data_IF_531802965981
#
_entry.id   IF_531802965981
#
_cell.length_a   1.000
_cell.length_b   1.000
_cell.length_c   1.000
_cell.angle_alpha   90.00
_cell.angle_beta   90.00
_cell.angle_gamma   90.00
#
_symmetry.space_group_name_H-M   'P 1'
#
loop_
_entity.id
_entity.type
_entity.pdbx_description
1 polymer ?
#
# COMPACT_ATOMS: atom_id res chain seq x y z
N UNK A 1 -24.88 -22.75 -12.91
CA UNK A 1 -24.53 -20.90 -13.12
C UNK A 1 -24.98 -20.23 -11.66
N UNK A 2 -24.17 -20.66 -10.78
CA UNK A 2 -25.19 -19.98 -9.08
C UNK A 2 -24.48 -18.21 -9.79
N UNK A 3 -25.52 -18.08 -9.64
CA UNK A 3 -26.06 -16.41 -9.80
C UNK A 3 -25.99 -15.74 -7.97
N UNK A 4 -24.36 -16.07 -7.53
CA UNK A 4 -24.31 -15.41 -6.07
C UNK A 4 -25.14 -14.03 -5.64
N UNK A 5 -25.89 -14.14 -4.84
CA UNK A 5 -26.93 -12.88 -4.61
C UNK A 5 -26.12 -11.81 -3.80
N UNK A 6 -26.80 -10.69 -3.34
CA UNK A 6 -25.55 -9.68 -2.40
C UNK A 6 -25.65 -10.39 -1.22
N UNK A 7 -26.26 -11.41 -0.82
CA UNK A 7 -26.13 -12.25 1.21
C UNK A 7 -24.65 -12.97 0.48
N UNK A 8 -24.11 -13.18 -0.81
CA UNK A 8 -23.33 -14.00 -0.44
C UNK A 8 -21.74 -13.83 -0.30
N UNK A 9 -22.34 -11.92 -1.15
CA UNK A 9 -20.58 -11.25 -0.34
C UNK A 9 -20.96 -10.82 0.99
N UNK A 10 -21.82 -10.80 1.65
CA UNK A 10 -21.80 -10.46 3.26
C UNK A 10 -21.76 -11.44 4.13
N UNK A 11 -21.74 -12.97 3.56
CA UNK A 11 -21.63 -13.96 4.25
C UNK A 11 -19.93 -14.45 4.19
N UNK A 12 -19.48 -13.97 2.82
CA UNK A 12 -17.72 -14.34 2.90
C UNK A 12 -17.59 -13.45 3.80
N UNK A 13 -17.76 -12.03 4.01
CA UNK A 13 -17.47 -11.29 4.65
C UNK A 13 -17.33 -11.56 6.15
N UNK A 14 -18.59 -11.61 6.30
CA UNK A 14 -18.60 -11.57 7.86
C UNK A 14 -17.97 -13.49 8.43
N UNK A 15 -17.67 -14.67 7.60
CA UNK A 15 -16.74 -15.34 7.85
C UNK A 15 -15.19 -15.03 7.85
N UNK A 16 -14.73 -13.65 6.71
CA UNK A 16 -13.29 -13.68 6.61
C UNK A 16 -13.13 -13.02 8.11
N UNK A 17 -14.32 -11.86 8.36
CA UNK A 17 -14.03 -10.95 9.82
C UNK A 17 -14.01 -12.40 10.66
N UNK A 18 -14.70 -13.40 11.29
CA UNK A 18 -14.91 -14.28 11.82
C UNK A 18 -13.52 -14.73 12.22
N UNK A 19 -12.52 -15.22 10.92
CA UNK A 19 -10.84 -15.73 10.86
C UNK A 19 -10.11 -15.08 11.08
N UNK A 20 -10.53 -13.64 10.58
CA UNK A 20 -9.35 -12.35 11.30
C UNK A 20 -9.58 -12.71 12.47
N UNK A 21 -10.77 -12.36 13.20
CA UNK A 21 -10.71 -12.36 14.76
C UNK A 21 -10.47 -13.64 15.42
N UNK A 22 -10.30 -14.50 15.19
CA UNK A 22 -9.66 -15.75 15.79
C UNK A 22 -8.05 -15.80 15.51
N UNK A 23 -8.14 -15.48 14.59
CA UNK A 23 -6.32 -15.50 14.23
C UNK A 23 -5.74 -14.26 15.01
N UNK A 24 -6.29 -13.23 14.98
CA UNK A 24 -5.99 -12.05 16.36
C UNK A 24 -5.91 -11.78 17.22
N UNK A 25 -6.92 -13.24 17.61
CA UNK A 25 -6.93 -13.28 19.58
C UNK A 25 -5.82 -13.79 20.12
N UNK A 26 -4.53 -13.99 19.00
CA UNK A 26 -2.98 -13.93 19.39
C UNK A 26 -2.05 -13.27 19.32
N UNK A 27 -2.46 -11.90 18.32
CA UNK A 27 -1.60 -10.95 18.26
C UNK A 27 -2.31 -9.30 18.08
N UNK A 28 -1.31 -8.47 18.89
CA UNK A 28 -0.96 -6.93 18.80
C UNK A 28 -0.65 -6.48 17.96
N UNK A 29 -1.36 -5.43 17.00
CA UNK A 29 -0.71 -4.69 16.35
C UNK A 29 -0.18 -3.41 17.52
N UNK A 30 0.94 -3.23 17.34
CA UNK A 30 1.69 -2.55 18.42
C UNK A 30 1.96 -0.99 17.32
N UNK A 31 1.76 0.10 17.79
CA UNK A 31 2.15 1.46 17.46
C UNK A 31 3.56 1.32 16.66
N UNK A 32 3.94 2.30 15.61
CA UNK A 32 5.34 1.79 14.86
C UNK A 32 6.18 3.12 15.72
N UNK A 33 7.17 2.41 16.45
CA UNK A 33 8.32 3.16 17.16
C UNK A 33 8.36 4.55 16.28
N UNK A 34 8.19 4.86 15.43
CA UNK A 34 8.52 6.20 14.53
C UNK A 34 7.56 7.48 15.16
N UNK A 35 6.14 6.55 15.14
CA UNK A 35 5.12 7.18 15.75
C UNK A 35 4.83 7.66 17.18
N UNK A 36 5.30 6.31 18.20
CA UNK A 36 5.46 6.32 19.64
C UNK A 36 6.62 7.31 20.39
N UNK A 37 7.38 7.43 19.55
CA UNK A 37 8.40 8.69 19.63
C UNK A 37 7.67 10.12 19.67
N UNK A 38 7.11 10.11 18.69
CA UNK A 38 6.29 11.52 18.71
C UNK A 38 5.65 11.77 19.17
N UNK A 39 4.73 10.70 19.79
CA UNK A 39 3.84 10.70 21.16
C UNK A 39 4.48 11.18 22.52
N UNK A 40 5.49 10.21 22.27
CA UNK A 40 5.97 10.76 23.69
C UNK A 40 7.04 11.81 24.23
N UNK A 41 7.00 12.45 23.33
CA UNK A 41 7.96 13.57 23.35
C UNK A 41 7.01 15.02 24.34
N UNK A 42 5.53 14.57 23.99
CA UNK A 42 4.44 15.60 24.51
C UNK A 42 4.93 17.47 24.48
N UNK A 43 5.75 17.20 23.41
CA UNK A 43 6.41 18.88 23.37
C UNK A 43 5.93 19.96 21.75
N UNK A 44 5.83 20.96 21.82
CA UNK A 44 5.08 22.00 20.81
C UNK A 44 5.85 21.65 19.28
N UNK A 45 5.44 22.28 18.14
CA UNK A 45 5.69 21.77 16.97
C UNK A 45 7.04 22.27 16.72
N UNK A 46 7.72 23.29 17.25
CA UNK A 46 8.95 23.74 17.04
C UNK A 46 9.84 23.00 17.68
N UNK A 47 9.19 22.16 18.85
CA UNK A 47 10.81 20.97 19.49
C UNK A 47 10.76 20.10 18.96
N UNK A 48 9.68 19.53 17.85
CA UNK A 48 9.87 18.38 16.93
C UNK A 48 10.44 18.77 16.15
N UNK A 49 10.69 20.23 15.54
CA UNK A 49 11.06 20.70 14.77
C UNK A 49 12.48 20.80 14.77
N UNK A 50 13.07 21.11 15.63
CA UNK A 50 14.87 21.65 16.35
C UNK A 50 15.10 20.11 16.44
N UNK A 51 14.68 18.95 17.02
CA UNK A 51 15.44 17.44 17.22
C UNK A 51 14.86 16.46 15.83
N UNK A 52 14.39 17.71 14.98
CA UNK A 52 14.15 16.66 13.32
C UNK A 52 13.00 15.71 13.60
N UNK A 53 12.42 15.43 14.43
CA UNK A 53 11.17 14.78 14.37
C UNK A 53 9.92 14.75 13.79
N UNK A 54 10.14 16.34 12.92
CA UNK A 54 8.92 16.58 11.95
C UNK A 54 8.54 15.75 10.79
N UNK A 55 9.64 14.79 10.71
CA UNK A 55 9.42 14.08 9.55
C UNK A 55 8.71 12.75 9.64
N UNK A 56 8.37 12.26 10.94
CA UNK A 56 7.15 11.18 11.37
C UNK A 56 6.29 11.20 11.75
N UNK A 57 5.81 13.27 11.84
CA UNK A 57 4.57 13.68 11.69
C UNK A 57 3.23 12.85 11.14
N UNK A 58 3.90 12.65 9.74
CA UNK A 58 2.75 11.96 9.01
C UNK A 58 2.53 10.53 9.55
N UNK A 59 3.32 10.03 10.14
CA UNK A 59 3.47 8.89 10.72
C UNK A 59 2.30 8.67 11.54
N UNK A 60 2.84 9.35 12.63
CA UNK A 60 2.02 9.70 13.54
C UNK A 60 0.95 9.98 13.54
N UNK A 61 0.21 10.67 12.70
CA UNK A 61 -1.01 11.49 12.08
C UNK A 61 -2.10 9.85 11.64
N UNK A 62 -1.44 9.58 10.88
CA UNK A 62 -1.86 7.65 10.65
C UNK A 62 -2.99 7.11 11.75
N UNK A 63 -1.81 6.87 13.00
CA UNK A 63 -2.22 6.31 14.31
C UNK A 63 -2.84 7.26 15.41
N UNK A 64 -2.92 8.39 14.82
CA UNK A 64 -3.62 9.65 16.08
C UNK A 64 -5.25 8.99 16.06
N UNK A 65 -6.09 8.45 15.63
CA UNK A 65 -6.67 7.94 16.03
C UNK A 65 -7.28 6.71 17.13
N UNK A 66 -6.14 6.00 16.76
CA UNK A 66 -5.49 5.04 17.97
C UNK A 66 -5.25 5.41 19.27
N UNK A 67 -4.74 6.31 19.36
CA UNK A 67 -4.06 7.49 20.56
C UNK A 67 -5.58 8.34 21.36
N UNK A 68 -5.84 9.13 20.41
CA UNK A 68 -6.58 9.72 20.68
C UNK A 68 -8.39 8.87 21.43
N UNK A 69 -8.41 7.73 20.82
CA UNK A 69 -9.85 7.07 21.54
C UNK A 69 -9.36 6.36 22.40
N UNK A 70 -7.45 5.92 22.44
CA UNK A 70 -6.92 5.14 23.76
C UNK A 70 -6.66 5.90 25.27
N UNK A 71 -6.72 7.18 24.69
CA UNK A 71 -6.84 8.52 25.81
C UNK A 71 -8.27 8.12 26.61
N UNK A 72 -8.57 9.00 25.50
CA UNK A 72 -10.30 9.13 25.75
C UNK A 72 -11.31 8.03 26.69
N UNK A 73 -10.93 6.65 26.38
CA UNK A 73 -11.36 5.91 27.13
C UNK A 73 -10.49 4.87 27.88
N UNK A 74 -9.33 5.52 28.21
CA UNK A 74 -8.39 4.43 28.99
C UNK A 74 -8.10 3.27 28.71
N UNK A 75 -7.91 2.89 27.47
CA UNK A 75 -7.58 2.25 26.74
C UNK A 75 -6.48 1.71 26.29
N UNK A 76 -5.92 0.79 26.21
CA UNK A 76 -4.85 0.89 25.81
C UNK A 76 -4.29 0.81 24.25
N UNK A 77 -3.62 1.67 23.80
CA UNK A 77 -3.79 2.38 22.82
C UNK A 77 -3.03 1.50 21.55
N UNK A 78 -2.12 0.25 21.98
CA UNK A 78 -1.82 -0.84 20.90
C UNK A 78 -2.77 -1.72 20.85
N UNK A 79 -3.95 -1.95 21.50
CA UNK A 79 -5.01 -2.72 21.17
C UNK A 79 -6.38 -1.88 20.69
N UNK A 80 -6.40 -0.72 20.94
CA UNK A 80 -6.99 0.27 19.82
C UNK A 80 -6.57 -0.33 18.60
N UNK A 81 -5.23 0.71 18.40
CA UNK A 81 -4.33 0.44 16.89
C UNK A 81 -4.81 -1.03 16.49
N UNK A 82 -4.69 -2.16 17.45
CA UNK A 82 -5.02 -3.65 16.86
C UNK A 82 -6.65 -3.86 15.73
N UNK A 83 -7.54 -2.79 16.62
CA UNK A 83 -8.79 -2.90 16.00
C UNK A 83 -9.36 -1.76 14.72
N UNK A 84 -8.21 -0.91 14.68
CA UNK A 84 -8.28 0.20 13.48
C UNK A 84 -7.43 -0.15 12.30
N UNK A 85 -6.63 -0.83 13.18
CA UNK A 85 -5.60 -1.90 11.19
C UNK A 85 -6.68 -2.72 11.28
N UNK A 86 -7.49 -3.28 11.77
CA UNK A 86 -8.36 -4.36 11.56
C UNK A 86 -9.72 -3.77 10.54
N UNK A 87 -9.99 -3.05 10.62
CA UNK A 87 -11.18 -2.17 10.34
C UNK A 87 -10.54 -1.23 8.78
N UNK A 88 -9.26 -0.96 8.60
CA UNK A 88 -8.75 -0.56 7.88
C UNK A 88 -8.62 -1.66 6.53
N UNK A 89 -7.98 -2.83 7.09
CA UNK A 89 -7.81 -4.07 6.31
C UNK A 89 -9.27 -4.44 5.86
N UNK A 90 -10.40 -4.47 6.64
CA UNK A 90 -11.65 -4.70 6.23
C UNK A 90 -11.91 -3.89 4.96
N UNK A 91 -11.77 -2.72 5.26
CA UNK A 91 -12.25 -1.61 3.93
C UNK A 91 -10.78 -2.05 2.54
N UNK A 92 -9.85 -2.42 2.94
CA UNK A 92 -8.50 -2.79 2.09
C UNK A 92 -9.59 -3.70 1.20
N UNK A 93 -9.67 -5.10 1.72
CA UNK A 93 -10.52 -6.27 0.83
C UNK A 93 -11.70 -5.63 0.43
N UNK A 94 -12.30 -4.41 0.78
CA UNK A 94 -13.84 -4.41 0.07
C UNK A 94 -13.29 -3.81 -1.04
N UNK A 95 -12.26 -2.78 -1.03
CA UNK A 95 -11.41 -2.07 -1.91
C UNK A 95 -10.96 -3.41 -3.27
N UNK A 96 -9.73 -4.09 -2.66
CA UNK A 96 -9.40 -5.40 -3.73
C UNK A 96 -10.78 -5.67 -4.59
N UNK A 97 -11.79 -6.07 -3.77
CA UNK A 97 -13.15 -6.51 -4.45
C UNK A 97 -13.67 -6.24 -5.80
N UNK A 98 -13.88 -4.63 -5.18
CA UNK A 98 -14.50 -3.81 -6.12
C UNK A 98 -13.69 -3.73 -7.74
N UNK A 99 -12.21 -3.54 -7.06
CA UNK A 99 -11.09 -3.81 -7.97
C UNK A 99 -11.35 -4.73 -8.70
N UNK A 100 -10.99 -6.19 -8.41
CA UNK A 100 -11.50 -7.40 -9.17
C UNK A 100 -12.76 -7.61 -10.17
N UNK A 101 -13.86 -7.04 -9.29
CA UNK A 101 -15.20 -6.53 -10.07
C UNK A 101 -15.31 -6.09 -11.31
N UNK A 102 -14.10 -4.74 -11.49
CA UNK A 102 -13.95 -4.00 -12.65
C UNK A 102 -13.19 -4.54 -13.43
N UNK A 103 -12.46 -5.71 -13.36
CA UNK A 103 -11.89 -6.32 -14.35
C UNK A 103 -12.53 -7.81 -14.63
N UNK A 104 -14.07 -7.52 -14.42
CA UNK A 104 -14.98 -8.45 -15.05
C UNK A 104 -14.45 -10.18 -15.22
N UNK A 105 -13.61 -10.04 -13.73
CA UNK A 105 -13.22 -11.89 -12.80
C UNK A 105 -14.36 -12.63 -12.01
N UNK A 106 -14.06 -13.76 -13.15
CA UNK A 106 -15.65 -14.91 -12.90
C UNK A 106 -15.38 -15.52 -11.04
N UNK A 107 -16.24 -14.61 -10.35
CA UNK A 107 -16.28 -15.29 -8.75
C UNK A 107 -16.65 -16.27 -9.03
N UNK A 108 -16.17 -17.32 -8.59
CA UNK A 108 -15.87 -18.77 -8.63
C UNK A 108 -15.19 -19.30 -7.16
N UNK A 109 -15.56 -20.09 -6.62
CA UNK A 109 -15.08 -20.68 -5.65
C UNK A 109 -13.38 -20.92 -5.47
N UNK A 110 -12.79 -21.20 -6.13
CA UNK A 110 -11.47 -20.52 -6.74
C UNK A 110 -10.93 -18.97 -6.25
N UNK A 111 -11.03 -17.74 -6.84
CA UNK A 111 -11.66 -16.42 -6.40
C UNK A 111 -11.71 -16.02 -5.24
N UNK A 112 -13.22 -16.80 -4.33
CA UNK A 112 -13.20 -16.73 -2.92
C UNK A 112 -11.81 -16.92 -2.13
N UNK A 113 -11.24 -18.19 -2.65
CA UNK A 113 -10.21 -19.08 -1.74
C UNK A 113 -8.98 -18.51 -1.66
N UNK A 114 -8.65 -17.98 -3.39
CA UNK A 114 -7.54 -17.17 -3.06
C UNK A 114 -7.89 -14.73 -2.21
N UNK A 115 -8.67 -15.26 -2.27
CA UNK A 115 -9.30 -13.90 -1.49
C UNK A 115 -8.89 -14.36 0.03
N UNK A 116 -9.01 -14.97 0.66
CA UNK A 116 -9.62 -15.19 2.08
C UNK A 116 -7.76 -16.10 2.56
N UNK A 117 -7.45 -16.79 1.97
CA UNK A 117 -5.62 -17.44 2.09
C UNK A 117 -5.31 -16.10 2.06
N UNK A 118 -5.17 -15.12 0.95
CA UNK A 118 -4.48 -14.33 0.98
C UNK A 118 -4.57 -13.18 1.94
N UNK A 119 -6.01 -13.30 2.58
CA UNK A 119 -6.26 -11.81 3.45
C UNK A 119 -5.94 -12.58 5.26
N UNK A 120 -5.85 -14.05 5.05
CA UNK A 120 -5.74 -14.74 6.54
C UNK A 120 -3.69 -14.52 5.89
N UNK A 121 -2.89 -14.84 5.18
CA UNK A 121 -1.70 -14.20 5.09
C UNK A 121 -0.83 -12.97 5.57
N UNK A 122 -1.84 -12.13 4.86
CA UNK A 122 -1.58 -10.90 5.35
C UNK A 122 -1.68 -10.82 6.92
N UNK A 123 -3.19 -10.59 7.37
CA UNK A 123 -3.41 -10.64 9.00
C UNK A 123 -1.93 -11.47 9.91
N UNK A 124 -2.01 -12.61 9.45
CA UNK A 124 -1.02 -13.46 10.32
C UNK A 124 0.54 -12.78 10.55
N UNK A 125 0.92 -12.89 8.84
CA UNK A 125 2.43 -12.96 8.89
C UNK A 125 2.92 -11.30 8.79
N UNK A 126 1.79 -9.66 8.11
CA UNK A 126 2.38 -8.72 8.17
C UNK A 126 2.06 -7.99 9.39
N UNK A 127 2.91 -7.21 9.67
CA UNK A 127 3.06 -6.11 10.52
C UNK A 127 1.73 -5.05 10.44
N UNK A 128 0.99 -4.47 11.26
CA UNK A 128 -0.32 -3.78 11.20
C UNK A 128 0.38 -2.18 10.11
N UNK A 129 1.28 -1.65 10.57
CA UNK A 129 2.42 -0.93 9.70
C UNK A 129 1.84 -1.01 8.69
N UNK A 130 1.38 -2.65 7.31
CA UNK A 130 1.81 -2.32 6.45
C UNK A 130 0.17 -2.34 5.93
N UNK A 131 -0.44 -2.96 6.57
CA UNK A 131 -1.88 -2.50 6.60
C UNK A 131 -2.74 -1.57 5.82
N UNK A 132 -2.02 -0.24 6.71
CA UNK A 132 -2.18 1.26 6.43
C UNK A 132 -1.43 1.08 4.81
N UNK A 133 -0.68 0.22 4.04
CA UNK A 133 0.39 0.52 2.95
C UNK A 133 -0.61 0.08 2.09
N UNK A 134 -1.15 -0.83 2.18
CA UNK A 134 -1.94 -1.88 1.21
C UNK A 134 -3.32 -0.94 1.09
N UNK A 135 -3.70 -0.24 2.04
CA UNK A 135 -5.38 0.26 1.97
C UNK A 135 -4.60 1.23 0.97
N UNK A 136 -3.62 1.97 1.37
CA UNK A 136 -3.26 3.31 0.17
C UNK A 136 -3.08 3.06 -1.39
N UNK A 137 -2.42 1.57 -1.13
CA UNK A 137 -2.27 1.08 -2.65
C UNK A 137 -3.86 0.30 -3.43
N UNK A 138 -4.56 0.10 -2.58
CA UNK A 138 -5.60 -0.48 -3.23
C UNK A 138 -6.37 0.68 -3.47
N UNK A 139 -6.69 1.85 -2.58
CA UNK A 139 -7.29 2.84 -2.54
C UNK A 139 -6.67 3.96 -3.83
N UNK A 140 -5.36 3.62 -4.33
CA UNK A 140 -4.87 4.39 -5.66
C UNK A 140 -5.35 3.74 -6.87
N UNK A 141 -5.21 2.31 -6.57
CA UNK A 141 -5.15 1.36 -8.03
C UNK A 141 -7.24 1.41 -8.27
N UNK A 142 -7.11 1.31 -7.27
CA UNK A 142 -9.41 1.57 -7.27
C UNK A 142 -9.37 2.93 -8.03
N UNK A 143 -8.97 3.75 -7.70
CA UNK A 143 -8.89 5.29 -8.17
C UNK A 143 -8.34 5.60 -9.78
N UNK A 144 -7.52 5.10 -9.95
CA UNK A 144 -6.84 5.02 -11.42
C UNK A 144 -8.38 4.11 -12.42
N UNK A 145 -8.57 2.80 -11.87
CA UNK A 145 -9.52 2.01 -12.52
C UNK A 145 -10.70 2.85 -12.69
N UNK A 146 -11.48 3.78 -12.05
CA UNK A 146 -12.39 4.63 -12.07
C UNK A 146 -12.17 5.60 -12.99
N UNK A 147 -11.19 5.98 -13.43
CA UNK A 147 -10.51 7.05 -14.18
C UNK A 147 -10.98 7.99 -13.72
N UNK A 148 -11.45 8.24 -12.28
CA UNK A 148 -11.82 9.57 -11.49
C UNK A 148 -10.35 10.63 -11.10
N UNK A 149 -9.34 10.13 -11.27
CA UNK A 149 -7.92 10.18 -10.74
C UNK A 149 -7.81 12.06 -10.84
N UNK A 150 -7.92 12.50 -9.82
CA UNK A 150 -7.72 14.22 -9.44
C UNK A 150 -6.80 14.35 -7.92
N UNK A 151 -6.13 15.02 -8.24
CA UNK A 151 -5.74 15.69 -6.47
C UNK A 151 -6.59 16.21 -5.90
N UNK A 152 -7.48 15.79 -4.90
CA UNK A 152 -8.33 16.26 -4.03
C UNK A 152 -7.88 15.61 -2.77
N UNK A 153 -8.49 15.78 -1.75
CA UNK A 153 -8.10 14.92 -0.73
C UNK A 153 -8.30 13.75 -0.14
N UNK A 154 -9.04 12.89 -1.30
CA UNK A 154 -8.74 11.57 -1.59
C UNK A 154 -7.17 10.86 -1.93
N UNK A 155 -6.63 11.87 -2.38
CA UNK A 155 -4.76 11.78 -2.56
C UNK A 155 -4.34 12.49 -1.53
N UNK A 156 -4.67 13.02 -0.92
CA UNK A 156 -4.08 13.43 0.23
C UNK A 156 -4.07 11.93 1.32
N UNK A 157 -5.19 11.61 1.71
CA UNK A 157 -5.52 10.47 2.38
C UNK A 157 -4.80 9.12 1.71
N UNK A 158 -4.50 9.09 0.81
CA UNK A 158 -3.51 7.83 0.11
C UNK A 158 -1.97 8.61 0.52
N UNK A 159 -1.60 9.75 0.28
CA UNK A 159 -0.17 9.72 0.85
C UNK A 159 -0.13 9.89 2.18
N UNK A 160 -1.39 10.26 3.06
CA UNK A 160 -1.38 9.94 4.81
C UNK A 160 -1.03 8.67 5.06
N UNK A 161 -1.91 7.99 4.48
CA UNK A 161 -1.35 6.16 4.43
C UNK A 161 -0.41 5.49 4.01
N UNK A 162 0.57 5.86 3.02
CA UNK A 162 1.39 5.75 2.62
C UNK A 162 2.99 5.91 3.37
N UNK A 163 2.43 7.09 4.31
CA UNK A 163 3.84 7.79 4.61
C UNK A 163 4.52 6.99 6.23
N UNK A 164 3.41 5.58 6.40
CA UNK A 164 3.42 4.85 7.51
C UNK A 164 5.12 4.28 7.34
N UNK A 165 6.11 4.15 5.81
CA UNK A 165 7.08 3.75 5.69
C UNK A 165 7.59 4.73 4.38
N UNK A 166 9.03 5.43 4.92
CA UNK A 166 9.22 6.34 3.68
C UNK A 166 9.05 5.36 2.23
N UNK A 167 10.08 4.34 2.45
CA UNK A 167 9.54 3.38 1.33
C UNK A 167 8.26 2.59 0.72
N UNK A 168 7.22 3.02 1.52
CA UNK A 168 5.79 3.02 0.81
C UNK A 168 4.98 3.99 0.54
N UNK A 169 5.73 5.17 0.49
CA UNK A 169 5.32 6.49 0.50
C UNK A 169 5.94 6.75 -1.04
N UNK A 170 7.53 5.93 -1.24
CA UNK A 170 8.10 6.06 -2.47
C UNK A 170 7.31 5.65 -3.88
N UNK A 171 6.96 4.32 -3.15
CA UNK A 171 5.98 3.56 -4.18
C UNK A 171 5.00 3.93 -4.76
N UNK A 172 4.40 4.60 -4.09
CA UNK A 172 2.90 5.72 -4.25
C UNK A 172 3.29 6.64 -5.22
N UNK A 173 4.54 7.50 -4.64
CA UNK A 173 5.02 8.60 -5.74
C UNK A 173 5.60 8.13 -7.18
N UNK A 174 6.42 6.90 -7.04
CA UNK A 174 6.59 6.64 -8.02
C UNK A 174 5.76 6.36 -9.21
N UNK A 175 4.12 5.54 -9.10
CA UNK A 175 3.61 4.89 -9.35
C UNK A 175 2.32 6.43 -10.18
N UNK A 176 2.24 7.29 -9.50
CA UNK A 176 2.25 8.42 -9.39
C UNK A 176 2.61 8.58 -10.26
N UNK A 177 3.98 9.15 -10.66
CA UNK A 177 4.87 9.37 -11.93
C UNK A 177 4.93 8.93 -12.96
N UNK A 178 5.02 7.77 -12.84
CA UNK A 178 4.50 6.56 -14.10
C UNK A 178 3.08 6.19 -14.96
N UNK A 179 2.38 6.98 -13.54
CA UNK A 179 0.66 7.40 -14.52
C UNK A 179 0.27 8.54 -14.30
N UNK A 180 1.41 10.01 -14.48
CA UNK A 180 1.06 11.11 -14.97
C UNK A 180 -0.06 11.43 -16.01
N UNK A 181 0.32 10.47 -16.59
CA UNK A 181 -0.68 11.05 -18.19
C UNK A 181 -2.11 10.35 -18.03
N UNK A 182 -2.45 9.79 -16.89
CA UNK A 182 -3.69 9.61 -16.22
C UNK A 182 -4.32 10.73 -15.80
N UNK A 183 -3.46 10.84 -14.72
CA UNK A 183 -3.94 12.34 -13.44
C UNK A 183 -4.47 13.24 -14.77
N UNK A 184 -5.83 13.21 -14.59
CA UNK A 184 -6.36 14.57 -15.47
C UNK A 184 -6.53 15.81 -14.46
N UNK A 185 -5.68 16.64 -14.67
CA UNK A 185 -5.23 18.00 -14.10
C UNK A 185 -6.83 18.81 -15.02
N UNK A 186 -8.01 18.71 -13.96
CA UNK A 186 -8.95 19.38 -14.66
C UNK A 186 -8.59 20.61 -13.79
N UNK A 187 -7.82 21.57 -14.30
CA UNK A 187 -7.99 22.96 -14.01
C UNK A 187 -8.98 23.84 -13.78
N UNK A 188 -10.27 23.81 -14.85
CA UNK A 188 -10.89 24.37 -15.11
C UNK A 188 -12.12 24.65 -13.25
N UNK A 189 -11.59 24.04 -12.48
CA UNK A 189 -12.74 24.24 -11.42
C UNK A 189 -12.62 25.51 -10.65
N UNK A 190 -13.79 26.10 -9.87
CA UNK A 190 -13.72 27.32 -9.25
C UNK A 190 -12.31 27.73 -8.11
N UNK A 191 -11.74 29.03 -7.98
CA UNK A 191 -10.73 29.70 -7.59
C UNK A 191 -10.19 28.80 -6.41
N UNK A 192 -11.58 28.63 -5.40
CA UNK A 192 -11.25 28.10 -4.12
C UNK A 192 -10.57 26.43 -4.37
N UNK A 193 -10.90 25.36 -4.62
CA UNK A 193 -10.73 24.75 -5.49
C UNK A 193 -9.54 24.13 -5.82
N UNK A 194 -8.79 25.73 -6.78
CA UNK A 194 -7.44 25.54 -6.82
C UNK A 194 -6.47 25.84 -5.85
N UNK A 195 -7.20 26.51 -4.77
CA UNK A 195 -6.06 26.81 -3.59
C UNK A 195 -5.63 25.42 -2.78
N UNK A 196 -6.50 25.18 -2.98
CA UNK A 196 -6.97 23.57 -1.63
C UNK A 196 -6.41 22.40 -2.51
N UNK A 197 -5.94 22.10 -3.52
CA UNK A 197 -5.21 21.64 -4.39
C UNK A 197 -3.65 21.85 -4.29
N UNK A 198 -3.36 23.27 -4.85
CA UNK A 198 -2.13 23.76 -4.69
C UNK A 198 -1.69 23.25 -3.25
N UNK A 199 -2.24 23.59 -1.87
CA UNK A 199 -2.00 23.45 -0.83
C UNK A 199 -1.21 21.89 -0.08
N UNK A 200 -2.38 20.79 -1.14
CA UNK A 200 -2.02 19.55 -0.68
C UNK A 200 -0.49 19.31 -1.83
N UNK A 201 -0.56 19.80 -2.93
CA UNK A 201 0.90 19.62 -3.91
C UNK A 201 2.19 19.95 -3.01
N UNK A 202 1.69 21.22 -2.43
CA UNK A 202 3.05 21.64 -1.71
C UNK A 202 3.13 21.22 -0.56
N UNK A 203 2.01 20.56 0.53
CA UNK A 203 2.53 19.43 1.59
C UNK A 203 2.61 18.33 1.15
N UNK A 204 2.28 17.81 -0.49
CA UNK A 204 3.21 16.48 -0.68
C UNK A 204 4.48 16.71 -1.07
N UNK A 205 5.13 17.94 -1.34
CA UNK A 205 6.02 18.35 -2.30
C UNK A 205 6.80 18.78 -0.76
N UNK A 206 6.62 18.90 0.34
CA UNK A 206 7.33 19.28 1.53
C UNK A 206 7.79 18.02 2.17
N UNK A 207 6.72 17.54 2.51
CA UNK A 207 7.36 16.03 3.13
C UNK A 207 7.95 15.05 2.08
N UNK A 208 7.67 15.25 0.89
CA UNK A 208 8.67 14.26 0.32
C UNK A 208 10.55 15.02 0.40
N UNK A 209 10.64 16.38 0.09
CA UNK A 209 11.78 17.16 0.05
C UNK A 209 12.07 16.62 1.99
N UNK A 210 11.49 16.52 2.61
CA UNK A 210 12.17 16.65 4.10
C UNK A 210 12.54 14.84 4.07
N UNK A 211 11.94 13.64 3.73
CA UNK A 211 11.91 12.31 3.53
C UNK A 211 13.12 12.27 2.66
N UNK A 212 13.34 13.02 1.49
CA UNK A 212 14.41 13.06 0.63
C UNK A 212 15.85 13.58 1.22
N UNK A 213 15.53 14.36 1.74
CA UNK A 213 17.13 15.17 3.13
C UNK A 213 17.15 13.87 3.79
N UNK A 214 16.20 13.36 4.10
CA UNK A 214 16.51 12.22 5.65
C UNK A 214 17.52 11.22 4.66
N UNK A 215 16.96 10.72 4.16
CA UNK A 215 17.08 9.68 3.83
C UNK A 215 18.30 9.75 2.99
N UNK A 216 18.91 10.77 2.03
CA UNK A 216 20.18 11.36 1.92
C UNK A 216 21.20 11.74 3.00
N UNK A 217 20.83 12.42 4.34
CA UNK A 217 21.77 12.63 5.57
C UNK A 217 21.86 11.60 6.24
N UNK A 218 20.95 10.45 6.11
CA UNK A 218 21.22 9.09 6.81
C UNK A 218 22.10 8.06 5.86
N UNK A 219 22.40 8.39 4.39
CA UNK A 219 23.37 7.46 3.72
C UNK A 219 24.47 8.67 3.09
N UNK A 220 24.91 9.48 4.50
CA UNK A 220 26.25 10.46 3.97
C UNK A 220 26.01 11.12 2.42
N UNK A 221 24.69 11.35 2.19
CA UNK A 221 24.74 12.18 0.10
C UNK A 221 25.27 10.78 -0.71
N UNK A 222 25.67 9.69 -0.17
CA UNK A 222 25.86 8.49 -1.17
C UNK A 222 24.61 7.64 -1.66
N UNK A 223 24.42 7.71 -2.49
CA UNK A 223 23.41 7.22 -3.21
C UNK A 223 23.42 5.66 -3.76
N UNK A 224 24.92 5.10 -3.35
CA UNK A 224 25.27 3.21 -3.03
C UNK A 224 24.86 3.28 -1.53
N UNK A 225 25.29 4.07 -0.35
CA UNK A 225 24.64 3.35 0.62
C UNK A 225 23.08 3.77 0.48
N UNK A 226 22.32 4.37 0.26
CA UNK A 226 21.15 4.48 0.20
C UNK A 226 20.45 2.98 -0.38
N UNK A 227 21.37 2.63 -1.67
CA UNK A 227 20.92 1.50 -2.27
C UNK A 227 21.12 0.21 -1.40
N UNK A 228 22.36 0.27 -0.56
CA UNK A 228 22.93 -0.77 0.31
C UNK A 228 21.84 -0.58 2.13
N UNK A 229 21.40 0.04 2.24
CA UNK A 229 19.83 -0.26 2.94
C UNK A 229 18.85 -0.66 2.79
N UNK A 230 18.27 -0.67 1.40
CA UNK A 230 16.97 -1.31 1.16
C UNK A 230 17.29 -3.08 0.74
N UNK A 231 16.90 -3.89 -0.56
CA UNK A 231 17.33 -5.64 -0.65
C UNK A 231 18.66 -6.03 -0.21
N UNK A 232 19.31 -4.85 -0.73
CA UNK A 232 21.27 -5.14 -0.83
C UNK A 232 21.94 -4.96 0.87
N UNK A 233 21.05 -4.03 1.75
CA UNK A 233 21.56 -4.79 3.68
C UNK A 233 21.59 -5.93 3.36
N UNK A 234 20.61 -6.74 3.07
CA UNK A 234 20.10 -7.99 3.36
C UNK A 234 20.79 -8.65 2.95
N UNK A 235 21.40 -8.40 1.42
CA UNK A 235 22.17 -9.85 0.98
C UNK A 235 23.36 -9.71 1.53
N UNK A 236 24.03 -8.53 1.85
CA UNK A 236 25.31 -8.67 2.47
C UNK A 236 25.44 -9.48 3.53
N UNK A 237 24.89 -10.35 3.94
CA UNK A 237 25.31 -11.62 5.06
C UNK A 237 24.19 -12.80 4.60
N UNK A 238 24.00 -12.80 2.85
CA UNK A 238 23.27 -14.24 2.71
C UNK A 238 24.11 -15.65 2.19
N UNK A 239 23.81 -16.30 2.51
CA UNK A 239 24.39 -17.45 1.95
C UNK A 239 24.38 -18.05 0.44
N UNK A 240 25.41 -18.90 -0.08
CA UNK A 240 25.32 -18.54 -1.45
C UNK A 240 24.45 -19.05 -2.06
N UNK A 241 23.50 -20.25 -1.33
CA UNK A 241 22.38 -20.61 -2.31
C UNK A 241 21.27 -19.99 -2.30
N UNK A 242 21.10 -18.33 -1.51
CA UNK A 242 19.96 -17.98 -2.20
C UNK A 242 20.63 -16.53 -3.02
N UNK A 243 21.98 -16.61 -3.13
CA UNK A 243 22.28 -15.86 -4.30
C UNK A 243 22.12 -16.68 -5.88
N UNK A 244 22.27 -17.99 -6.07
CA UNK A 244 21.81 -18.73 -7.00
C UNK A 244 20.40 -18.78 -7.24
N UNK A 245 19.72 -18.73 -6.06
CA UNK A 245 18.00 -18.70 -6.23
C UNK A 245 17.97 -17.42 -6.49
N UNK A 246 18.27 -16.20 -5.98
CA UNK A 246 17.82 -15.27 -6.43
C UNK A 246 18.58 -15.06 -8.33
N UNK A 247 19.76 -15.39 -8.87
CA UNK A 247 19.85 -15.41 -10.10
C UNK A 247 18.87 -16.24 -10.97
N UNK A 248 18.40 -16.91 -10.47
CA UNK A 248 17.56 -18.31 -10.93
C UNK A 248 15.97 -17.33 -10.87
N UNK A 249 15.58 -16.91 -10.05
CA UNK A 249 14.72 -16.31 -10.61
C UNK A 249 14.20 -14.59 -11.04
N UNK A 250 15.48 -14.57 -11.54
CA UNK A 250 15.58 -13.09 -11.73
C UNK A 250 15.27 -13.25 -13.81
N UNK A 251 15.37 -14.48 -14.26
CA UNK A 251 14.57 -14.31 -15.68
C UNK A 251 13.19 -14.85 -15.39
N UNK A 252 12.75 -15.40 -14.38
CA UNK A 252 11.10 -15.47 -13.77
C UNK A 252 10.62 -13.97 -13.31
N UNK A 253 11.32 -13.53 -12.90
CA UNK A 253 10.34 -11.90 -12.39
C UNK A 253 10.60 -10.78 -14.07
N UNK A 254 11.49 -11.12 -14.73
CA UNK A 254 11.25 -10.26 -16.30
C UNK A 254 10.40 -11.19 -17.39
N UNK A 255 9.94 -12.58 -17.04
CA UNK A 255 8.78 -13.00 -17.92
C UNK A 255 7.47 -12.50 -17.15
N UNK A 256 7.59 -12.47 -15.83
CA UNK A 256 6.56 -11.85 -15.14
C UNK A 256 5.82 -10.54 -15.64
N UNK A 257 7.02 -9.62 -15.40
CA UNK A 257 7.39 -8.44 -16.01
C UNK A 257 6.36 -8.18 -17.27
N UNK A 258 6.74 -8.71 -18.17
CA UNK A 258 6.55 -8.73 -19.79
C UNK A 258 5.00 -9.38 -19.34
N UNK A 259 4.27 -10.55 -19.10
CA UNK A 259 3.44 -10.61 -18.81
C UNK A 259 2.37 -9.83 -18.27
N UNK A 260 2.52 -9.27 -17.38
CA UNK A 260 1.65 -7.88 -16.45
C UNK A 260 1.65 -6.81 -17.47
N UNK A 261 2.67 -6.55 -18.07
CA UNK A 261 2.60 -5.29 -19.29
C UNK A 261 1.62 -5.51 -20.14
N UNK A 262 1.46 -6.98 -20.70
CA UNK A 262 0.96 -7.25 -21.66
C UNK A 262 -0.79 -7.80 -21.48
N UNK A 263 -1.15 -7.82 -20.47
CA UNK A 263 -2.17 -7.99 -19.74
C UNK A 263 -2.51 -6.68 -19.33
N UNK A 264 -2.13 -5.77 -18.61
CA UNK A 264 -2.66 -4.78 -18.34
C UNK A 264 -1.57 -3.85 -17.49
N UNK A 265 -1.40 -2.59 -18.16
CA UNK A 265 -0.42 -1.29 -18.49
C UNK A 265 -0.70 -0.65 -17.04
N UNK A 266 -1.86 -1.02 -16.41
CA UNK A 266 -2.13 -0.12 -15.08
C UNK A 266 -1.38 -0.41 -14.07
N UNK A 267 -1.60 -2.25 -13.71
CA UNK A 267 -0.96 -3.14 -12.72
C UNK A 267 0.50 -3.10 -12.64
N UNK A 268 1.02 -3.23 -14.19
CA UNK A 268 2.35 -3.16 -14.33
C UNK A 268 2.88 -2.10 -13.83
N UNK A 269 2.47 -0.87 -13.73
CA UNK A 269 3.03 0.58 -13.49
C UNK A 269 2.94 0.38 -11.79
N UNK A 270 1.81 -0.03 -11.31
CA UNK A 270 2.03 -0.73 -9.71
C UNK A 270 2.97 -1.80 -9.23
N UNK A 271 3.60 -2.79 -9.89
CA UNK A 271 4.16 -3.76 -10.23
C UNK A 271 5.52 -3.22 -9.55
N UNK A 272 6.25 -2.23 -11.07
CA UNK A 272 6.93 -1.98 -11.32
C UNK A 272 7.69 -0.97 -10.54
N UNK A 273 6.48 0.03 -9.88
CA UNK A 273 6.86 1.00 -8.85
C UNK A 273 7.39 -0.01 -7.29
N UNK A 274 6.56 -1.22 -7.01
CA UNK A 274 6.87 -2.02 -5.55
C UNK A 274 7.99 -2.46 -6.08
N UNK A 275 8.30 -2.72 -7.09
CA UNK A 275 10.22 -3.50 -7.19
C UNK A 275 11.05 -2.28 -7.73
N UNK A 276 11.30 -1.40 -7.80
CA UNK A 276 11.99 0.30 -7.78
C UNK A 276 11.60 0.02 -6.25
N UNK A 277 10.38 -0.06 -5.42
CA UNK A 277 9.88 0.43 -3.87
C UNK A 277 11.46 -0.59 -3.05
N UNK A 278 11.45 -1.47 -3.68
CA UNK A 278 12.78 -2.81 -2.83
C UNK A 278 14.20 -1.99 -2.87
N UNK A 279 14.23 -1.11 -3.22
CA UNK A 279 15.73 -0.10 -3.17
C UNK A 279 15.28 0.79 -2.16
N UNK A 280 14.31 1.26 -1.43
CA UNK A 280 13.72 1.86 -0.73
C UNK A 280 13.38 1.51 0.91
N UNK A 281 13.48 -0.12 1.07
CA UNK A 281 13.40 -1.53 1.93
C UNK A 281 11.63 -2.31 1.51
N UNK A 282 12.52 -3.72 2.22
CA UNK A 282 11.44 -4.35 2.11
C UNK A 282 10.08 -4.63 1.82
N UNK A 283 9.39 -3.41 2.59
CA UNK A 283 8.25 -3.06 3.07
C UNK A 283 7.43 -2.70 2.01
N UNK A 284 8.31 -1.84 1.15
CA UNK A 284 8.13 -0.81 -0.30
C UNK A 284 7.53 -2.45 -1.35
N UNK A 285 8.91 -3.69 -1.12
CA UNK A 285 8.54 -4.88 -2.05
C UNK A 285 7.06 -5.11 -1.92
N UNK A 286 7.02 -5.48 -1.29
CA UNK A 286 5.55 -6.06 -0.15
C UNK A 286 4.42 -5.48 -1.25
N UNK A 287 4.22 -4.71 -1.60
CA UNK A 287 3.23 -3.85 -2.24
C UNK A 287 2.79 -4.26 -3.52
N UNK A 288 3.77 -5.32 -4.31
CA UNK A 288 3.71 -6.08 -5.15
C UNK A 288 3.01 -7.39 -5.12
N UNK A 289 2.64 -7.09 -3.47
CA UNK A 289 1.75 -8.72 -3.61
C UNK A 289 0.39 -8.90 -3.86
N UNK A 290 -0.54 -7.52 -3.57
CA UNK A 290 -1.57 -7.53 -3.75
C UNK A 290 -1.59 -7.70 -4.84
N UNK A 291 -0.86 -6.70 -5.95
CA UNK A 291 -1.10 -6.62 -7.40
C UNK A 291 -0.72 -7.78 -8.30
N UNK A 292 0.03 -9.06 -7.68
CA UNK A 292 0.64 -10.20 -7.95
C UNK A 292 -1.08 -11.26 -8.12
N UNK A 293 -1.45 -10.52 -6.75
CA UNK A 293 -2.87 -11.54 -6.27
C UNK A 293 -4.30 -11.42 -7.38
N UNK A 294 -4.32 -9.53 -7.26
CA UNK A 294 -5.07 -9.29 -8.36
C UNK A 294 -4.46 -10.09 -10.18
N UNK A 295 -3.50 -9.58 -10.47
CA UNK A 295 -2.76 -10.47 -11.94
C UNK A 295 -3.54 -11.54 -12.08
N UNK A 296 -2.65 -12.72 -10.97
CA UNK A 296 -2.96 -13.92 -11.14
C UNK A 296 -4.53 -14.60 -11.23
N UNK A 297 -5.62 -13.76 -10.45
CA UNK A 297 -7.01 -13.83 -10.73
C UNK A 297 -7.55 -13.20 -11.98
N UNK A 298 -6.89 -12.03 -12.75
CA UNK A 298 -7.40 -11.66 -14.28
C UNK A 298 -6.79 -13.24 -14.94
N UNK A 299 -5.66 -13.36 -14.54
CA UNK A 299 -5.29 -14.54 -15.68
C UNK A 299 -6.06 -15.78 -15.68
N UNK A 300 -6.23 -16.29 -14.08
CA UNK A 300 -7.14 -17.38 -14.44
C UNK A 300 -8.07 -17.59 -14.49
N UNK A 301 -9.38 -16.28 -13.91
CA UNK A 301 -10.96 -16.44 -13.70
C UNK A 301 -11.40 -15.22 -14.80
N UNK A 302 -11.14 -14.47 -15.58
CA UNK A 302 -11.41 -13.39 -16.58
C UNK A 302 -12.41 -14.07 -17.62
N UNK A 303 -13.23 -13.63 -17.74
CA UNK A 303 -14.53 -14.11 -18.67
C UNK A 303 -14.03 -13.43 -19.63
N UNK A 304 -12.82 -12.44 -20.09
CA UNK A 304 -12.68 -12.30 -21.28
C UNK A 304 -11.31 -13.08 -22.00
N UNK A 305 -10.80 -13.99 -21.52
CA UNK A 305 -9.72 -14.64 -22.03
C UNK A 305 -10.69 -15.39 -23.58
N UNK A 306 -11.41 -15.54 -24.14
CA UNK A 306 -12.34 -15.97 -24.94
C UNK A 306 -12.22 -14.59 -26.29
N UNK A 307 -11.43 -13.67 -26.04
CA UNK A 307 -11.51 -12.86 -26.95
C UNK A 307 -10.24 -12.25 -26.94
N UNK A 308 -9.24 -12.38 -28.08
CA UNK A 308 -7.77 -12.24 -29.06
C UNK A 308 -7.05 -13.63 -28.17
N UNK A 309 -7.44 -14.50 -29.20
CA UNK A 309 -6.46 -15.64 -29.53
C UNK A 309 -6.19 -16.02 -30.84
N UNK A 310 -7.09 -15.02 -31.56
CA UNK A 310 -7.39 -15.32 -33.25
C UNK A 310 -8.64 -13.91 -33.64
N UNK A 311 -8.02 -12.90 -34.08
CA UNK A 311 -8.55 -12.21 -35.49
C UNK A 311 -7.65 -10.95 -35.69
N UNK A 312 -6.78 -11.10 -36.52
CA UNK A 312 -6.17 -10.08 -36.95
C UNK A 312 -5.16 -9.02 -36.09
#
# INVERSE_FOLDING_TARGET
MLKLKKSDFLVFFHILIILIFIILKKKIFYIFPQAMNVYNFHVGFITLYKYGYIHHIPRYLVVYPSIYFGELFGIDIHLINTIYSIIIFIITIVLWWKIIKKYEIKINLLTWLCLVCFSIIIVAFVNGRVIFAYFSEALLLYYFIEEKVQINLKFLIIFLFSSVSSGTMSVILITCFLSRKMIKNNLKKKRTIKIFKVAIILIVTYFFIIFAKKNLVSYSGNIFKLLQHGLFSKLKNISVEVYVLLIILFPYFIYLSIQIRKIDRLLFRFYISSIIGLLFGFTAGTMGVPILMIYFLIVFNSKKRNLKRGSK
#
